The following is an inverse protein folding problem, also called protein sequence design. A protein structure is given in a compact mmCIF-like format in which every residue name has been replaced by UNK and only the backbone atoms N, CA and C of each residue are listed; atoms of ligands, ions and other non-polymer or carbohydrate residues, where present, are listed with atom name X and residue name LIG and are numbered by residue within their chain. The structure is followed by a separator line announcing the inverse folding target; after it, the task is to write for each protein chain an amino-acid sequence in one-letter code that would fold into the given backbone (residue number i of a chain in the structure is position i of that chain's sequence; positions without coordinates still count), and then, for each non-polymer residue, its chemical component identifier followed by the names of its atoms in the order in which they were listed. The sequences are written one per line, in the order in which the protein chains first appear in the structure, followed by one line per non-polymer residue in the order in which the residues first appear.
data_IF_866401518794
#
_entry.id   IF_866401518794
#
_cell.length_a   1.000
_cell.length_b   1.000
_cell.length_c   1.000
_cell.angle_alpha   90.00
_cell.angle_beta   90.00
_cell.angle_gamma   90.00
#
_symmetry.space_group_name_H-M   'P 1'
#
loop_
_entity.id
_entity.type
_entity.pdbx_description
1 polymer ?
#
# COMPACT_ATOMS: atom_id res chain seq x y z
N UNK A 1 -15.01 2.33 12.27
CA UNK A 1 -16.25 2.92 11.45
C UNK A 1 -16.12 3.54 10.84
N UNK A 2 -16.28 3.41 9.44
CA UNK A 2 -16.18 4.30 7.81
C UNK A 2 -17.34 4.16 7.39
N UNK A 3 -17.73 5.52 6.65
CA UNK A 3 -19.10 5.52 5.45
C UNK A 3 -19.97 5.33 6.00
N UNK A 4 -20.60 6.37 6.06
CA UNK A 4 -22.08 6.52 6.54
C UNK A 4 -23.57 6.52 5.98
N UNK A 5 -24.09 6.17 5.25
CA UNK A 5 -25.59 6.04 4.15
C UNK A 5 -26.74 5.89 4.94
N UNK A 6 -27.50 6.64 4.79
CA UNK A 6 -28.98 5.97 4.79
C UNK A 6 -29.65 5.58 4.10
N UNK A 7 -30.87 3.98 4.18
CA UNK A 7 -31.07 3.36 3.29
C UNK A 7 -32.42 4.09 3.63
N UNK A 8 -33.14 4.30 2.32
CA UNK A 8 -34.79 4.68 2.22
C UNK A 8 -35.85 4.53 3.43
N UNK A 9 -35.55 2.77 4.05
CA UNK A 9 -36.07 2.70 4.81
C UNK A 9 -35.69 3.20 6.51
N UNK A 10 -34.51 4.39 6.39
CA UNK A 10 -34.11 4.99 7.49
C UNK A 10 -33.03 3.95 8.44
N UNK A 11 -32.42 2.27 7.86
CA UNK A 11 -31.35 1.92 8.26
C UNK A 11 -30.43 2.56 8.15
N UNK A 12 -29.36 2.78 9.41
CA UNK A 12 -27.72 3.25 8.84
C UNK A 12 -26.97 2.12 8.35
N UNK A 13 -26.11 2.21 7.31
CA UNK A 13 -25.38 1.58 6.58
C UNK A 13 -23.92 2.12 7.13
N UNK A 14 -23.18 1.19 7.44
CA UNK A 14 -21.40 1.20 7.75
C UNK A 14 -20.46 0.44 7.58
N UNK A 15 -19.18 0.81 7.44
CA UNK A 15 -18.53 -0.12 7.43
C UNK A 15 -17.39 -0.28 8.69
N UNK A 16 -17.23 -1.44 9.47
CA UNK A 16 -16.55 -1.53 10.60
C UNK A 16 -15.97 -2.95 10.54
N UNK A 17 -14.68 -3.02 11.52
CA UNK A 17 -14.06 -3.79 11.87
C UNK A 17 -14.36 -4.64 13.15
N UNK A 18 -15.45 -4.12 13.83
CA UNK A 18 -16.35 -4.79 15.17
C UNK A 18 -16.27 -6.21 15.14
N UNK A 19 -15.75 -6.85 15.77
CA UNK A 19 -15.50 -8.29 15.76
C UNK A 19 -15.07 -9.06 15.07
N UNK A 20 -14.55 -8.60 14.33
CA UNK A 20 -13.55 -8.84 12.63
C UNK A 20 -12.25 -8.22 12.80
N UNK A 21 -11.16 -9.02 12.18
CA UNK A 21 -9.66 -8.69 11.77
C UNK A 21 -10.09 -7.60 10.26
N UNK A 22 -11.02 -7.61 9.58
CA UNK A 22 -11.29 -6.91 8.22
C UNK A 22 -13.26 -6.40 8.68
N UNK A 23 -12.36 -4.96 7.88
CA UNK A 23 -13.59 -4.21 7.65
C UNK A 23 -14.95 -4.66 6.79
N UNK A 24 -16.16 -4.84 7.50
CA UNK A 24 -16.91 -5.74 7.03
C UNK A 24 -18.10 -4.15 6.31
N UNK A 25 -19.46 -4.48 5.49
CA UNK A 25 -20.45 -3.79 5.30
C UNK A 25 -21.87 -4.06 6.56
N UNK A 26 -22.13 -3.41 6.92
CA UNK A 26 -23.25 -3.64 7.91
C UNK A 26 -24.47 -3.08 8.30
N UNK A 27 -25.10 -2.86 9.34
CA UNK A 27 -25.78 -2.15 9.71
C UNK A 27 -25.50 -1.65 11.30
N UNK A 28 -25.73 -0.16 11.41
CA UNK A 28 -25.60 0.15 12.82
C UNK A 28 -27.10 1.16 13.04
N UNK A 29 -26.87 0.29 14.79
CA UNK A 29 -28.53 0.80 15.33
C UNK A 29 -27.55 2.10 16.31
N UNK A 30 -28.25 3.37 15.82
CA UNK A 30 -28.06 4.38 16.18
C UNK A 30 -28.09 4.56 17.88
N UNK A 31 -28.88 4.01 18.06
CA UNK A 31 -29.69 4.38 19.53
C UNK A 31 -28.76 3.36 20.83
N UNK A 32 -28.40 2.11 20.26
CA UNK A 32 -27.90 0.72 21.13
C UNK A 32 -26.12 0.79 20.61
N UNK A 33 -25.10 1.86 19.28
CA UNK A 33 -24.11 1.57 19.05
C UNK A 33 -24.08 -0.01 18.64
N UNK A 34 -25.23 -0.98 18.26
CA UNK A 34 -25.17 -2.16 17.93
C UNK A 34 -25.19 -2.35 16.10
N UNK A 35 -23.64 -2.51 15.75
CA UNK A 35 -23.27 -3.23 14.82
C UNK A 35 -23.47 -4.44 14.57
N UNK A 36 -23.75 -4.76 12.91
CA UNK A 36 -24.64 -6.27 12.54
C UNK A 36 -24.00 -6.36 11.30
N UNK A 37 -22.91 -7.14 11.22
CA UNK A 37 -22.36 -7.41 9.63
C UNK A 37 -23.41 -7.79 8.64
N UNK A 38 -23.39 -7.58 7.43
CA UNK A 38 -24.46 -8.06 6.54
C UNK A 38 -23.70 -8.22 4.95
N UNK A 39 -22.40 -7.79 4.81
CA UNK A 39 -21.15 -8.46 3.98
C UNK A 39 -20.84 -9.91 4.31
N UNK A 40 -20.71 -10.57 3.54
CA UNK A 40 -20.22 -12.16 3.23
C UNK A 40 -18.82 -11.89 4.22
N UNK A 41 -18.80 -13.19 5.60
CA UNK A 41 -17.40 -13.00 5.63
C UNK A 41 -16.26 -13.16 4.64
N UNK A 42 -15.40 -12.25 4.82
CA UNK A 42 -13.70 -12.47 4.17
C UNK A 42 -12.85 -12.31 4.65
N UNK A 43 -11.84 -12.42 3.65
CA UNK A 43 -10.24 -12.00 4.35
C UNK A 43 -9.75 -10.44 3.75
N UNK A 44 -10.68 -9.75 3.11
CA UNK A 44 -10.13 -8.34 2.68
C UNK A 44 -11.56 -7.14 3.29
N UNK A 45 -10.51 -6.13 3.02
CA UNK A 45 -11.25 -4.79 3.21
C UNK A 45 -12.83 -4.01 2.71
N UNK A 46 -13.58 -4.10 3.05
CA UNK A 46 -14.69 -3.32 2.40
C UNK A 46 -14.18 -1.43 2.26
N UNK A 47 -13.82 -0.96 1.27
CA UNK A 47 -13.12 -0.18 1.34
C UNK A 47 -14.55 1.33 1.14
N UNK A 48 -15.81 1.40 0.03
CA UNK A 48 -16.34 1.91 0.16
C UNK A 48 -17.56 1.56 -0.10
N UNK A 49 -18.84 2.08 -0.16
CA UNK A 49 -19.93 1.69 -1.02
C UNK A 49 -21.03 2.80 -0.98
N UNK A 50 -22.04 2.27 -1.71
CA UNK A 50 -23.19 3.37 -1.62
C UNK A 50 -24.63 2.92 -2.00
N UNK A 51 -25.26 3.07 -2.01
CA UNK A 51 -27.36 2.68 -1.47
C UNK A 51 -28.00 3.26 -2.90
N UNK A 52 -28.48 2.26 -3.52
CA UNK A 52 -29.43 2.36 -4.78
C UNK A 52 -30.59 3.60 -3.94
N UNK A 53 -31.31 4.32 -4.29
CA UNK A 53 -32.40 5.04 -3.90
C UNK A 53 -33.46 4.38 -3.88
N UNK A 54 -34.02 3.21 -4.00
CA UNK A 54 -35.32 2.74 -4.34
C UNK A 54 -34.96 1.46 -2.84
N UNK A 55 -33.33 1.48 -2.07
CA UNK A 55 -33.01 0.39 -2.05
C UNK A 55 -33.09 -0.76 -2.01
N UNK A 56 -33.05 -1.19 -3.13
CA UNK A 56 -32.92 -2.57 -4.04
C UNK A 56 -31.47 -3.41 -3.71
N UNK A 57 -30.46 -2.56 -4.26
CA UNK A 57 -29.52 -3.05 -3.97
C UNK A 57 -28.01 -2.08 -3.65
N UNK A 58 -26.77 -2.72 -2.74
CA UNK A 58 -25.87 -1.93 -2.23
C UNK A 58 -24.88 -2.14 -3.29
N UNK A 59 -24.07 -1.18 -3.79
CA UNK A 59 -22.84 -1.61 -4.45
C UNK A 59 -21.64 -1.06 -3.29
N UNK A 60 -20.63 -1.82 -3.57
CA UNK A 60 -19.72 -1.53 -2.73
C UNK A 60 -18.75 -1.86 -3.04
N UNK A 61 -16.85 -1.70 -2.87
CA UNK A 61 -15.37 -2.34 -2.89
C UNK A 61 -14.87 -2.90 -1.98
N UNK A 62 -14.50 -4.14 -2.40
CA UNK A 62 -13.34 -4.77 -1.42
C UNK A 62 -11.94 -4.62 -1.85
N UNK A 63 -11.59 -4.42 -1.44
CA UNK A 63 -9.65 -4.75 -1.28
C UNK A 63 -8.75 -5.73 -1.44
N UNK A 64 -9.14 -7.25 -2.66
CA UNK A 64 -8.40 -8.15 -2.44
C UNK A 64 -6.88 -8.05 -2.94
N UNK A 65 -6.41 -8.10 -1.65
CA UNK A 65 -5.10 -7.92 -1.56
C UNK A 65 -4.41 -6.35 -2.66
N UNK A 66 -4.98 -5.59 -2.19
CA UNK A 66 -4.38 -4.35 -3.28
C UNK A 66 -5.23 -4.36 -4.81
N UNK A 67 -6.14 -4.89 -4.87
CA UNK A 67 -7.08 -4.83 -6.04
C UNK A 67 -8.18 -4.97 -5.67
N UNK A 68 -8.95 -3.38 -6.14
CA UNK A 68 -10.19 -3.80 -5.43
C UNK A 68 -11.54 -4.10 -6.77
N UNK A 69 -12.41 -4.86 -5.78
CA UNK A 69 -13.40 -5.40 -6.76
C UNK A 69 -14.88 -5.19 -6.16
N UNK A 70 -15.39 -4.61 -7.29
CA UNK A 70 -16.81 -4.53 -7.03
C UNK A 70 -17.87 -5.43 -7.02
N UNK A 71 -18.60 -4.93 -5.94
CA UNK A 71 -20.06 -6.30 -5.51
C UNK A 71 -21.23 -5.85 -5.36
N UNK A 72 -22.35 -6.36 -5.40
CA UNK A 72 -23.47 -5.96 -5.09
C UNK A 72 -23.99 -6.31 -3.90
N UNK A 73 -24.60 -6.39 -3.32
CA UNK A 73 -25.61 -6.85 -2.16
C UNK A 73 -26.75 -6.81 -2.05
N UNK A 74 -27.70 -7.55 -2.42
CA UNK A 74 -29.05 -7.01 -2.32
C UNK A 74 -29.13 -7.33 -0.77
N UNK A 75 -29.67 -6.46 -0.23
CA UNK A 75 -30.10 -6.17 1.12
C UNK A 75 -31.01 -6.85 2.13
N UNK A 76 -31.59 -7.40 1.14
CA UNK A 76 -32.80 -8.11 2.00
C UNK A 76 -32.88 -9.88 1.89
N UNK A 77 -31.80 -9.98 0.89
CA UNK A 77 -31.82 -11.76 0.63
C UNK A 77 -30.32 -12.06 1.34
N UNK A 78 -29.57 -10.76 1.41
CA UNK A 78 -28.10 -11.34 1.58
C UNK A 78 -27.20 -11.81 0.38
N UNK A 79 -28.03 -11.86 -0.67
CA UNK A 79 -27.04 -12.72 -1.89
C UNK A 79 -26.32 -11.34 -2.67
N UNK A 80 -24.86 -12.00 -3.21
CA UNK A 80 -23.68 -10.61 -3.28
C UNK A 80 -23.85 -11.53 -4.99
N UNK A 81 -23.79 -10.60 -6.03
CA UNK A 81 -23.21 -10.38 -7.38
C UNK A 81 -21.74 -9.67 -7.22
N UNK A 82 -20.51 -10.24 -8.07
CA UNK A 82 -19.16 -10.11 -8.13
C UNK A 82 -19.41 -9.22 -9.75
N UNK A 83 -18.99 -8.12 -10.07
CA UNK A 83 -18.90 -7.40 -11.70
C UNK A 83 -17.76 -7.67 -11.63
N UNK A 84 -17.48 -8.57 -12.98
CA UNK A 84 -16.29 -9.08 -13.85
C UNK A 84 -16.07 -7.95 -14.53
N UNK A 85 -14.98 -8.10 -15.79
CA UNK A 85 -14.89 -6.60 -16.71
C UNK A 85 -14.75 -5.48 -16.41
N UNK A 86 -14.12 -5.26 -15.22
CA UNK A 86 -13.18 -3.89 -14.76
C UNK A 86 -11.81 -4.33 -15.35
N UNK A 87 -11.03 -3.17 -15.43
CA UNK A 87 -9.56 -3.87 -15.42
C UNK A 87 -9.27 -3.83 -13.64
N UNK A 88 -8.53 -5.27 -14.06
CA UNK A 88 -7.58 -4.84 -12.71
C UNK A 88 -6.85 -3.96 -11.82
N UNK A 89 -7.43 -3.30 -11.05
CA UNK A 89 -6.72 -2.02 -10.44
C UNK A 89 -7.40 -1.71 -9.23
N UNK A 90 -6.77 0.05 -9.13
CA UNK A 90 -8.16 0.31 -8.04
C UNK A 90 -9.16 1.28 -8.50
N UNK A 91 -10.57 1.01 -7.75
CA UNK A 91 -11.33 1.49 -7.69
C UNK A 91 -12.01 2.46 -6.73
N UNK A 92 -12.81 4.02 -7.72
CA UNK A 92 -13.15 4.94 -5.85
C UNK A 92 -14.13 5.66 -6.76
N UNK A 93 -15.15 6.35 -5.80
CA UNK A 93 -16.23 7.13 -6.36
C UNK A 93 -17.29 6.39 -6.87
N UNK A 94 -17.11 5.07 -5.86
CA UNK A 94 -18.69 4.54 -5.87
C UNK A 94 -19.77 5.46 -5.89
N UNK A 95 -20.45 5.03 -6.89
CA UNK A 95 -21.93 6.33 -6.83
C UNK A 95 -23.06 6.10 -7.23
N UNK A 96 -24.28 5.44 -7.19
CA UNK A 96 -25.77 5.09 -7.82
C UNK A 96 -26.50 6.45 -8.43
N UNK A 97 -26.27 6.09 -9.20
CA UNK A 97 -27.53 7.19 -10.20
C UNK A 97 -28.60 7.28 -9.68
N UNK A 98 -29.57 8.24 -9.70
CA UNK A 98 -31.19 7.77 -9.20
C UNK A 98 -31.87 6.82 -9.90
N UNK A 99 -31.53 6.32 -11.41
CA UNK A 99 -32.22 5.41 -12.21
C UNK A 99 -31.24 4.35 -11.80
N UNK A 100 -30.47 4.02 -11.07
CA UNK A 100 -29.69 2.71 -10.79
C UNK A 100 -28.56 2.35 -11.13
N UNK A 101 -28.08 3.23 -12.35
CA UNK A 101 -26.39 2.99 -12.97
C UNK A 101 -25.48 3.38 -11.63
N UNK A 102 -24.40 2.59 -11.87
CA UNK A 102 -23.29 2.26 -10.82
C UNK A 102 -22.62 3.47 -11.33
N UNK A 103 -22.20 4.10 -11.26
CA UNK A 103 -20.86 5.40 -11.49
C UNK A 103 -19.45 5.21 -10.51
N UNK A 104 -18.30 5.24 -11.12
CA UNK A 104 -17.08 4.73 -10.78
C UNK A 104 -15.96 5.11 -11.10
N UNK A 105 -14.88 5.77 -10.89
CA UNK A 105 -13.39 5.70 -11.33
C UNK A 105 -12.32 4.18 -11.25
N UNK A 106 -11.68 3.83 -12.30
CA UNK A 106 -10.40 2.64 -12.41
C UNK A 106 -9.40 3.37 -12.89
N UNK A 107 -8.84 3.24 -11.96
CA UNK A 107 -6.97 3.10 -12.25
C UNK A 107 -6.67 1.60 -11.99
N UNK A 108 -5.70 1.32 -13.44
CA UNK A 108 -4.65 0.34 -13.41
C UNK A 108 -3.61 0.54 -14.47
N UNK A 109 -2.90 -0.42 -14.68
CA UNK A 109 -1.51 -0.23 -15.42
C UNK A 109 -1.61 0.27 -16.93
N UNK A 110 -2.78 0.01 -17.26
CA UNK A 110 -3.07 0.60 -18.98
C UNK A 110 -3.87 1.56 -18.87
N UNK A 111 -4.90 2.07 -17.70
CA UNK A 111 -5.82 3.05 -17.50
C UNK A 111 -5.48 3.79 -16.42
N UNK A 112 -5.82 5.00 -16.71
CA UNK A 112 -5.11 5.97 -16.04
C UNK A 112 -6.31 6.82 -15.10
N UNK A 113 -7.28 6.20 -14.69
CA UNK A 113 -7.81 6.96 -13.76
C UNK A 113 -9.32 7.46 -14.75
N UNK A 114 -9.59 6.68 -15.56
CA UNK A 114 -10.94 6.69 -16.31
C UNK A 114 -12.43 6.52 -15.56
N UNK A 115 -13.46 6.82 -15.85
CA UNK A 115 -14.92 6.66 -15.70
C UNK A 115 -15.79 5.91 -16.18
N UNK A 116 -16.01 4.73 -15.54
CA UNK A 116 -17.14 3.66 -15.76
C UNK A 116 -18.04 3.53 -15.49
N UNK A 117 -19.04 3.30 -16.20
CA UNK A 117 -20.09 2.87 -15.32
C UNK A 117 -20.68 1.16 -15.58
N UNK A 118 -21.61 0.87 -14.74
CA UNK A 118 -22.18 -0.54 -14.74
C UNK A 118 -23.54 -0.21 -14.26
N UNK A 119 -24.08 -1.38 -15.20
CA UNK A 119 -25.66 -1.64 -15.21
C UNK A 119 -25.81 -2.46 -14.64
N UNK A 120 -26.43 -2.54 -12.86
CA UNK A 120 -26.77 -3.30 -12.04
C UNK A 120 -27.76 -4.82 -12.64
N UNK A 121 -28.18 -4.62 -13.06
CA UNK A 121 -29.09 -5.92 -13.93
C UNK A 121 -28.27 -6.97 -14.24
N UNK A 122 -27.43 -5.97 -15.75
CA UNK A 122 -26.58 -7.17 -16.94
C UNK A 122 -25.25 -7.38 -16.20
N UNK A 123 -24.87 -6.67 -15.40
CA UNK A 123 -23.36 -6.35 -15.16
C UNK A 123 -22.51 -5.61 -15.66
N UNK A 124 -22.88 -5.25 -17.34
CA UNK A 124 -22.58 -4.60 -18.33
C UNK A 124 -21.21 -3.67 -17.81
N UNK A 125 -20.40 -3.49 -17.87
CA UNK A 125 -19.20 -2.64 -17.93
C UNK A 125 -19.50 -1.48 -19.12
N UNK A 126 -19.42 -0.43 -19.08
CA UNK A 126 -19.07 0.90 -20.05
C UNK A 126 -17.91 1.88 -19.50
N UNK A 127 -17.09 2.23 -20.23
CA UNK A 127 -15.73 3.07 -20.17
C UNK A 127 -16.07 4.18 -20.65
N UNK A 128 -16.19 5.20 -20.62
CA UNK A 128 -16.92 6.85 -21.04
C UNK A 128 -15.81 7.79 -20.76
N UNK A 129 -14.49 7.60 -20.46
CA UNK A 129 -13.68 8.28 -20.54
C UNK A 129 -11.98 7.46 -20.90
N UNK A 130 -11.52 8.20 -21.62
CA UNK A 130 -10.13 7.70 -21.88
C UNK A 130 -8.62 9.45 -21.55
N UNK A 131 -8.33 9.11 -20.69
CA UNK A 131 -7.57 10.21 -19.69
C UNK A 131 -6.75 10.72 -20.60
N UNK A 132 -5.79 11.89 -20.77
CA UNK A 132 -4.58 12.16 -21.37
C UNK A 132 -3.31 11.73 -20.96
N UNK A 133 -2.43 10.93 -21.62
CA UNK A 133 -1.40 10.71 -21.15
C UNK A 133 -0.04 11.27 -21.37
N UNK A 134 0.33 12.40 -21.89
CA UNK A 134 0.86 13.24 -22.49
C UNK A 134 1.67 12.73 -23.92
N UNK A 135 0.58 12.18 -24.26
CA UNK A 135 1.08 11.76 -25.53
C UNK A 135 1.78 9.78 -25.48
N UNK A 136 2.10 9.33 -24.38
CA UNK A 136 2.43 7.88 -23.68
C UNK A 136 1.10 7.29 -24.75
N UNK A 137 1.44 5.85 -24.86
CA UNK A 137 0.46 5.14 -25.17
C UNK A 137 0.12 4.11 -24.04
N UNK A 138 -0.78 4.61 -22.85
CA UNK A 138 -0.73 3.40 -21.92
C UNK A 138 -0.95 1.85 -22.45
N UNK A 139 -1.05 1.31 -23.57
CA UNK A 139 -1.23 -0.11 -24.35
C UNK A 139 -0.13 -0.64 -24.07
N UNK A 140 1.36 0.00 -23.80
CA UNK A 140 2.35 -0.79 -23.76
C UNK A 140 2.62 -0.77 -22.36
N UNK A 141 1.72 -0.31 -21.16
CA UNK A 141 2.54 -0.73 -19.89
C UNK A 141 1.88 -2.03 -19.65
N UNK A 142 2.51 -2.30 -18.06
CA UNK A 142 3.01 -4.17 -18.20
C UNK A 142 1.93 -3.97 -16.57
N UNK A 143 1.24 -5.24 -16.99
CA UNK A 143 1.00 -5.57 -15.41
C UNK A 143 1.64 -6.12 -14.29
N UNK A 144 1.23 -5.87 -13.31
CA UNK A 144 2.09 -6.29 -12.21
C UNK A 144 1.75 -8.32 -12.42
N UNK A 145 2.35 -8.83 -11.64
CA UNK A 145 2.92 -10.25 -11.34
C UNK A 145 2.54 -10.01 -9.57
N UNK A 146 1.26 -10.72 -8.86
CA UNK A 146 1.03 -10.93 -7.59
C UNK A 146 2.36 -12.08 -7.17
N UNK A 147 3.21 -11.21 -6.02
CA UNK A 147 3.95 -12.55 -5.46
C UNK A 147 3.69 -12.13 -3.89
N UNK A 148 3.91 -13.63 -3.50
CA UNK A 148 3.47 -13.82 -1.77
C UNK A 148 4.43 -14.93 -1.54
N UNK A 149 5.23 -14.42 0.33
CA UNK A 149 6.16 -15.47 0.13
C UNK A 149 6.09 -15.62 1.77
N UNK A 150 6.04 -16.46 2.36
CA UNK A 150 6.46 -16.75 3.65
C UNK A 150 7.76 -15.99 4.33
N UNK A 151 7.62 -15.38 5.26
CA UNK A 151 8.45 -14.60 5.99
C UNK A 151 9.10 -15.42 7.18
N UNK A 152 10.04 -14.97 7.92
CA UNK A 152 11.04 -15.82 8.39
C UNK A 152 10.52 -16.18 9.96
N UNK A 153 8.69 -15.91 10.13
CA UNK A 153 8.26 -16.73 11.20
C UNK A 153 7.24 -17.39 11.05
N UNK A 154 7.36 -18.05 9.05
CA UNK A 154 5.80 -18.25 8.67
C UNK A 154 4.61 -17.18 8.07
N UNK A 155 4.49 -15.91 8.29
CA UNK A 155 3.89 -14.80 7.99
C UNK A 155 3.46 -14.74 6.55
N UNK A 156 2.43 -14.53 5.56
CA UNK A 156 2.57 -14.44 4.56
C UNK A 156 2.52 -12.59 4.49
N UNK A 157 3.22 -12.38 3.22
CA UNK A 157 3.78 -11.50 3.04
C UNK A 157 3.55 -10.68 1.34
N UNK A 158 3.03 -9.82 1.07
CA UNK A 158 2.65 -9.77 -0.69
C UNK A 158 3.27 -9.19 -1.54
N UNK A 159 3.54 -8.66 -2.37
CA UNK A 159 3.92 -7.41 -3.38
C UNK A 159 3.50 -7.93 -4.83
N UNK A 160 3.73 -6.66 -5.33
CA UNK A 160 3.75 -6.22 -6.79
C UNK A 160 5.07 -6.14 -7.48
N UNK A 161 5.24 -7.51 -8.42
CA UNK A 161 6.51 -7.05 -9.58
C UNK A 161 6.07 -6.78 -10.68
N UNK A 162 6.76 -5.46 -11.18
CA UNK A 162 6.59 -5.36 -12.56
C UNK A 162 7.87 -5.87 -13.28
N UNK A 163 7.36 -6.55 -14.43
CA UNK A 163 8.57 -6.79 -15.28
C UNK A 163 9.01 -5.78 -16.65
N UNK A 164 9.95 -5.70 -17.37
CA UNK A 164 9.74 -4.77 -18.69
C UNK A 164 9.32 -6.25 -19.68
N UNK A 165 9.39 -5.53 -21.01
CA UNK A 165 8.72 -6.36 -21.25
C UNK A 165 10.12 -7.20 -22.02
N UNK A 166 10.09 -8.56 -22.21
CA UNK A 166 11.42 -9.46 -22.84
C UNK A 166 11.63 -9.25 -24.13
N UNK A 167 10.69 -9.11 -24.98
CA UNK A 167 11.22 -8.91 -26.26
C UNK A 167 11.88 -7.86 -26.45
N UNK A 168 11.75 -6.15 -25.60
CA UNK A 168 12.23 -5.38 -26.10
C UNK A 168 13.80 -5.53 -24.75
N UNK A 169 13.75 -6.11 -24.07
CA UNK A 169 14.90 -5.93 -22.77
C UNK A 169 15.58 -7.79 -22.95
N UNK A 170 15.89 -8.37 -23.67
CA UNK A 170 16.33 -9.74 -23.65
C UNK A 170 16.84 -9.95 -22.07
N UNK A 171 17.28 -11.08 -21.39
CA UNK A 171 18.03 -11.44 -20.52
C UNK A 171 17.68 -11.15 -19.02
N UNK A 172 18.13 -11.08 -18.13
CA UNK A 172 18.21 -11.08 -16.75
C UNK A 172 17.94 -9.59 -16.93
N UNK A 173 17.38 -8.95 -16.16
CA UNK A 173 17.07 -7.43 -15.50
C UNK A 173 17.75 -6.79 -14.09
N UNK A 174 18.05 -5.95 -13.94
CA UNK A 174 17.97 -4.85 -13.04
C UNK A 174 16.73 -4.95 -12.14
N UNK A 175 16.54 -4.62 -10.63
CA UNK A 175 15.59 -4.53 -9.97
C UNK A 175 15.22 -3.65 -9.15
N UNK A 176 14.61 -2.97 -9.26
CA UNK A 176 14.18 -1.89 -7.90
C UNK A 176 13.36 -2.23 -6.31
N UNK A 177 13.60 -2.29 -5.61
CA UNK A 177 12.52 -2.85 -4.53
C UNK A 177 13.02 -1.55 -3.82
N UNK A 178 11.03 -0.92 -4.19
CA UNK A 178 10.29 0.36 -4.27
C UNK A 178 9.47 0.33 -2.98
N UNK A 179 9.96 0.41 -1.66
CA UNK A 179 9.36 0.60 -0.62
C UNK A 179 8.38 1.75 -0.12
N UNK A 180 6.49 1.36 0.03
CA UNK A 180 6.02 2.41 0.22
C UNK A 180 5.84 2.97 1.59
N UNK A 181 6.02 4.23 1.77
CA UNK A 181 5.58 5.30 3.59
C UNK A 181 4.42 3.86 3.81
N UNK A 182 4.41 4.83 5.04
CA UNK A 182 3.28 4.96 5.90
C UNK A 182 3.49 4.44 7.38
N UNK A 183 3.91 3.30 8.30
CA UNK A 183 3.95 2.21 7.51
C UNK A 183 2.56 2.08 7.31
N UNK A 184 1.42 2.32 8.07
CA UNK A 184 0.10 2.14 8.02
C UNK A 184 -0.71 2.76 6.33
N UNK A 185 0.06 1.89 5.04
CA UNK A 185 -0.43 2.42 4.13
C UNK A 185 -0.45 1.01 3.22
N UNK A 186 -0.56 0.87 2.23
CA UNK A 186 -0.46 0.02 1.17
C UNK A 186 -0.04 0.45 -0.14
N UNK A 187 0.92 -0.42 -1.00
CA UNK A 187 1.18 -0.48 -2.67
C UNK A 187 -0.25 -1.14 -2.82
N UNK A 188 -0.84 -0.34 -4.19
CA UNK A 188 -1.96 -0.86 -4.97
C UNK A 188 -1.21 -0.58 -6.66
N UNK A 189 -1.65 -1.67 -7.52
CA UNK A 189 -1.51 -1.77 -8.68
C UNK A 189 -2.17 -0.57 -9.51
N UNK A 190 -2.66 0.59 -9.16
CA UNK A 190 -2.77 2.07 -9.88
C UNK A 190 -1.68 2.32 -11.58
N UNK A 191 -2.31 3.20 -12.29
CA UNK A 191 -1.84 3.83 -13.10
C UNK A 191 -0.23 3.87 -12.51
N UNK A 192 0.77 4.04 -13.70
CA UNK A 192 2.08 4.68 -12.99
C UNK A 192 2.88 5.58 -13.40
N UNK A 193 1.79 6.03 -14.50
CA UNK A 193 2.39 7.08 -15.08
C UNK A 193 3.80 7.14 -15.60
N UNK A 194 4.36 8.39 -15.36
CA UNK A 194 6.14 8.52 -15.63
C UNK A 194 7.04 7.53 -14.86
N UNK A 195 6.84 6.64 -13.65
CA UNK A 195 6.95 5.26 -13.24
C UNK A 195 7.26 4.10 -13.89
N UNK A 196 6.89 4.31 -15.24
CA UNK A 196 6.66 3.33 -16.52
C UNK A 196 8.07 3.60 -16.90
N UNK A 197 8.53 4.82 -17.27
CA UNK A 197 9.65 4.73 -17.98
C UNK A 197 11.08 3.43 -17.29
N UNK A 198 10.58 3.58 -15.94
CA UNK A 198 11.78 2.79 -15.88
C UNK A 198 11.91 1.35 -16.47
N UNK A 199 10.43 0.66 -16.81
CA UNK A 199 9.77 -0.19 -17.46
C UNK A 199 10.08 -0.03 -18.83
N UNK A 200 9.60 0.80 -19.30
CA UNK A 200 9.55 0.97 -20.87
C UNK A 200 10.56 1.36 -21.66
N UNK A 201 11.45 1.99 -20.96
CA UNK A 201 12.70 2.64 -21.40
C UNK A 201 14.39 1.76 -20.86
N UNK A 202 14.04 1.84 -19.72
CA UNK A 202 15.01 1.58 -19.17
C UNK A 202 15.58 -0.31 -19.14
N UNK A 203 14.22 -0.92 -19.04
CA UNK A 203 14.39 -2.19 -18.77
C UNK A 203 14.67 -2.76 -17.26
N UNK A 204 14.44 -2.14 -16.83
CA UNK A 204 14.35 -2.33 -15.22
C UNK A 204 13.26 -3.02 -14.40
N UNK A 205 12.29 -3.72 -14.03
CA UNK A 205 12.17 -4.59 -12.95
C UNK A 205 11.93 -3.90 -11.46
N UNK A 206 10.96 -3.75 -11.29
CA UNK A 206 10.28 -2.88 -9.79
C UNK A 206 9.70 -3.99 -9.51
N UNK A 207 10.35 -4.17 -7.86
CA UNK A 207 8.81 -4.95 -6.79
C UNK A 207 8.72 -3.76 -5.89
N UNK A 208 6.86 -3.92 -5.48
CA UNK A 208 6.93 -2.89 -4.47
C UNK A 208 6.02 -3.97 -3.79
N UNK A 209 6.91 -4.40 -2.43
CA UNK A 209 6.42 -5.03 -1.03
C UNK A 209 5.04 -4.33 -0.49
N UNK A 210 4.41 -5.15 0.00
CA UNK A 210 3.48 -5.06 1.16
C UNK A 210 3.78 -5.65 2.29
N UNK A 211 4.96 -5.42 3.27
CA UNK A 211 5.28 -5.81 4.31
C UNK A 211 4.34 -5.88 5.25
N UNK A 212 4.73 -6.56 6.67
CA UNK A 212 3.80 -6.77 7.62
C UNK A 212 4.01 -5.08 8.43
N UNK A 213 2.64 -4.54 8.61
CA UNK A 213 1.96 -2.99 9.09
C UNK A 213 1.79 -2.42 7.61
N UNK A 214 1.46 -3.39 6.61
CA UNK A 214 0.90 -2.63 5.58
C UNK A 214 -1.12 -2.54 5.89
N UNK A 215 -1.55 -1.82 5.19
CA UNK A 215 -3.30 -1.70 5.81
C UNK A 215 -3.42 -2.93 4.38
N UNK A 216 -4.72 -3.02 4.36
CA UNK A 216 -5.61 -4.03 3.31
C UNK A 216 -5.69 -5.92 3.70
N UNK A 217 -4.69 -5.83 4.75
CA UNK A 217 -4.71 -7.50 5.31
C UNK A 217 -4.90 -7.68 6.32
N UNK A 218 -6.12 -6.92 7.04
CA UNK A 218 -6.95 -7.01 8.08
C UNK A 218 -5.89 -6.41 9.23
N UNK A 219 -6.67 -5.82 10.65
CA UNK A 219 -5.65 -4.87 11.26
C UNK A 219 -5.00 -6.04 12.08
N UNK A 220 -4.74 -7.13 12.44
CA UNK A 220 -3.60 -7.81 12.88
C UNK A 220 -2.77 -8.01 12.17
N UNK A 221 -2.55 -7.87 10.86
CA UNK A 221 -1.39 -7.45 9.73
C UNK A 221 -0.29 -6.33 9.92
N UNK A 222 -1.65 -4.97 10.21
CA UNK A 222 -1.06 -3.95 10.42
C UNK A 222 -0.23 -3.61 11.70
N UNK A 223 -0.82 -4.46 12.82
CA UNK A 223 -0.30 -4.26 14.20
C UNK A 223 1.06 -5.17 14.36
N UNK A 224 1.29 -6.33 13.20
CA UNK A 224 2.69 -7.12 13.29
C UNK A 224 3.57 -6.15 13.62
N UNK A 225 4.34 -4.56 13.14
CA UNK A 225 5.14 -4.04 13.33
C UNK A 225 5.22 -2.93 14.60
N UNK A 226 4.03 -2.98 14.72
CA UNK A 226 3.63 -1.58 16.21
C UNK A 226 4.59 -1.75 16.83
N UNK A 227 5.20 -0.58 17.33
CA UNK A 227 5.88 0.12 18.40
C UNK A 227 7.50 -0.56 18.27
N UNK A 228 8.40 -0.36 18.85
CA UNK A 228 10.20 -0.35 18.80
C UNK A 228 10.47 -1.71 19.06
N UNK A 229 9.95 -2.83 19.49
CA UNK A 229 10.49 -4.06 19.46
C UNK A 229 9.92 -5.12 18.50
N UNK A 230 8.54 -4.60 17.87
CA UNK A 230 8.51 -5.47 16.36
C UNK A 230 8.46 -4.46 15.15
N UNK A 231 8.90 -3.28 15.03
CA UNK A 231 9.59 -2.67 14.02
C UNK A 231 10.06 -3.31 13.20
N UNK A 232 11.22 -3.49 13.25
CA UNK A 232 12.45 -4.56 12.44
C UNK A 232 11.80 -6.28 12.29
N UNK A 233 10.94 -6.32 12.05
CA UNK A 233 10.18 -7.93 11.95
C UNK A 233 10.02 -7.19 9.98
N UNK A 234 9.57 -6.28 9.74
CA UNK A 234 9.13 -4.86 8.52
C UNK A 234 10.17 -5.58 8.06
N UNK A 235 11.34 -5.21 8.15
CA UNK A 235 12.74 -5.30 7.67
C UNK A 235 13.27 -6.70 7.06
N UNK A 236 12.83 -7.51 8.36
CA UNK A 236 13.26 -9.22 8.03
C UNK A 236 12.21 -9.98 6.86
N UNK A 237 10.86 -8.64 6.25
CA UNK A 237 10.35 -9.47 5.40
C UNK A 237 11.00 -9.39 4.30
N UNK A 238 11.62 -7.92 3.82
CA UNK A 238 12.21 -7.48 3.04
C UNK A 238 13.54 -8.58 2.51
N UNK A 239 14.03 -9.28 3.41
CA UNK A 239 14.70 -10.47 3.08
C UNK A 239 14.26 -11.80 2.95
N UNK A 240 13.11 -12.43 3.21
CA UNK A 240 12.17 -13.14 2.49
C UNK A 240 12.18 -12.95 0.86
N UNK A 241 11.48 -11.53 0.65
CA UNK A 241 11.10 -11.39 -0.75
C UNK A 241 12.50 -11.15 -1.50
N UNK A 242 13.94 -11.24 -0.87
CA UNK A 242 15.19 -11.00 -1.64
C UNK A 242 15.47 -12.23 -1.83
N UNK A 243 15.19 -13.33 -0.91
CA UNK A 243 15.51 -14.40 -1.24
C UNK A 243 14.51 -15.32 -2.71
N UNK A 244 13.45 -14.98 -2.66
CA UNK A 244 12.21 -15.32 -3.90
C UNK A 244 12.99 -14.57 -5.24
N UNK A 245 13.51 -13.25 -5.02
CA UNK A 245 13.39 -12.36 -6.55
C UNK A 245 14.97 -12.57 -6.59
N UNK A 246 16.06 -13.26 -5.52
CA UNK A 246 17.73 -13.26 -6.14
C UNK A 246 17.38 -15.07 -7.08
N UNK A 247 16.35 -16.12 -6.72
CA UNK A 247 16.12 -17.09 -6.79
C UNK A 247 15.59 -17.05 -8.37
N UNK A 248 15.03 -16.17 -8.90
CA UNK A 248 14.10 -15.55 -10.36
C UNK A 248 14.99 -15.56 -11.60
N UNK A 249 15.30 -15.99 -12.49
CA UNK A 249 16.24 -15.80 -13.78
C UNK A 249 16.32 -15.49 -14.88
N UNK A 250 15.05 -14.54 -14.48
CA UNK A 250 14.58 -13.12 -15.20
C UNK A 250 15.52 -12.16 -14.20
N UNK A 251 16.01 -11.85 -13.09
CA UNK A 251 16.46 -10.99 -12.68
C UNK A 251 17.98 -11.26 -12.38
N UNK A 252 18.67 -10.10 -12.49
CA UNK A 252 19.54 -9.74 -12.20
C UNK A 252 19.99 -9.84 -10.78
N UNK A 253 20.48 -10.78 -10.19
CA UNK A 253 20.71 -10.50 -8.62
C UNK A 253 22.05 -9.99 -8.38
N UNK A 254 23.08 -9.54 -9.08
CA UNK A 254 23.92 -8.49 -9.05
C UNK A 254 23.74 -7.33 -9.53
N UNK A 255 22.43 -6.73 -9.87
CA UNK A 255 21.92 -5.42 -10.03
C UNK A 255 20.77 -4.90 -9.51
N UNK A 256 20.90 -5.28 -8.27
CA UNK A 256 19.20 -4.96 -6.93
C UNK A 256 19.94 -3.53 -6.52
N UNK A 257 18.66 -2.34 -6.71
CA UNK A 257 18.91 -1.64 -5.89
C UNK A 257 17.70 -1.35 -4.94
N UNK A 258 17.57 -0.58 -3.30
CA UNK A 258 16.37 -0.38 -2.78
C UNK A 258 16.14 1.25 -2.82
N UNK A 259 14.49 1.45 -2.83
CA UNK A 259 14.38 2.50 -2.79
C UNK A 259 13.42 3.04 -1.90
N UNK A 260 12.90 3.83 -1.14
CA UNK A 260 11.61 4.38 -0.67
C UNK A 260 11.41 5.71 0.11
N UNK A 261 10.46 5.93 0.19
CA UNK A 261 10.12 7.28 0.86
C UNK A 261 9.47 7.48 2.31
N UNK A 262 9.82 8.38 3.20
CA UNK A 262 9.32 8.55 4.61
C UNK A 262 9.19 7.28 5.45
N UNK A 263 8.54 6.56 5.94
CA UNK A 263 8.77 4.60 6.55
C UNK A 263 9.50 4.20 5.48
N UNK A 264 9.41 4.39 4.38
CA UNK A 264 10.04 3.65 3.15
C UNK A 264 11.21 4.10 2.81
N UNK A 265 11.70 5.12 3.57
CA UNK A 265 13.31 5.76 3.75
C UNK A 265 13.84 5.49 4.35
N UNK A 266 13.11 4.97 6.04
CA UNK A 266 13.56 4.40 7.36
C UNK A 266 13.85 2.86 6.49
N UNK A 267 12.89 2.65 5.42
CA UNK A 267 13.24 0.88 5.49
C UNK A 267 14.48 0.79 4.49
N UNK A 268 14.65 1.56 3.41
CA UNK A 268 15.47 1.91 2.50
C UNK A 268 16.93 2.03 3.69
N UNK A 269 16.78 2.17 4.30
CA UNK A 269 18.44 2.50 5.15
C UNK A 269 18.42 1.50 6.13
N UNK A 270 17.47 0.83 6.68
CA UNK A 270 17.48 -0.43 7.77
C UNK A 270 17.96 -1.59 6.51
N UNK A 271 17.45 -1.50 5.35
CA UNK A 271 17.21 -2.98 4.57
C UNK A 271 18.81 -2.81 4.05
N UNK A 272 19.10 -1.72 3.27
CA UNK A 272 20.57 -1.37 3.24
C UNK A 272 21.51 -1.88 3.86
N UNK A 273 21.22 -1.40 5.43
CA UNK A 273 22.31 -1.55 6.57
C UNK A 273 22.52 -3.30 6.51
N UNK A 274 20.80 -4.03 6.70
CA UNK A 274 21.22 -5.05 7.40
C UNK A 274 21.01 -6.42 5.88
N UNK A 275 21.28 -5.61 4.55
CA UNK A 275 21.14 -6.89 3.38
C UNK A 275 22.30 -6.00 2.16
N UNK A 276 22.83 -5.11 2.60
CA UNK A 276 24.45 -4.44 1.73
C UNK A 276 24.61 -5.44 0.96
N UNK A 277 25.31 -6.26 1.58
CA UNK A 277 25.88 -7.08 0.11
C UNK A 277 25.01 -7.90 -1.07
N UNK A 278 23.41 -7.44 -0.56
CA UNK A 278 22.87 -8.24 -1.56
C UNK A 278 22.62 -6.62 -2.65
N UNK A 279 22.25 -5.59 -2.03
CA UNK A 279 21.72 -4.10 -3.21
C UNK A 279 23.22 -3.36 -3.51
N UNK A 280 23.39 -2.88 -4.63
CA UNK A 280 24.15 -2.34 -5.31
C UNK A 280 23.95 -0.88 -4.88
N UNK A 281 22.68 -0.32 -4.56
CA UNK A 281 22.71 0.86 -4.55
C UNK A 281 21.41 1.27 -3.48
N UNK A 282 21.13 2.31 -2.76
CA UNK A 282 20.16 2.51 -2.69
C UNK A 282 19.64 4.19 -1.98
N UNK A 283 18.35 4.27 -2.35
CA UNK A 283 17.67 5.96 -2.42
C UNK A 283 17.19 6.19 -1.16
N UNK A 284 17.04 6.93 -0.67
CA UNK A 284 16.28 7.26 0.97
C UNK A 284 15.65 8.42 0.47
N UNK A 285 14.48 8.45 0.46
CA UNK A 285 14.03 9.49 0.13
C UNK A 285 13.22 10.22 1.33
N UNK A 286 13.13 11.31 2.16
CA UNK A 286 12.71 11.84 3.30
C UNK A 286 12.39 11.17 4.06
N UNK A 287 13.86 10.45 4.36
CA UNK A 287 13.90 8.91 5.35
C UNK A 287 14.15 9.32 7.05
N UNK A 288 13.62 8.43 7.91
CA UNK A 288 13.48 8.61 9.07
C UNK A 288 15.09 8.31 9.31
N UNK A 289 16.41 8.68 10.09
CA UNK A 289 17.44 8.06 10.28
C UNK A 289 17.60 7.44 11.20
N UNK A 290 16.75 8.46 12.48
CA UNK A 290 17.03 8.30 13.79
C UNK A 290 15.36 9.01 14.58
N UNK A 291 14.59 7.68 14.79
CA UNK A 291 13.18 7.66 15.55
C UNK A 291 13.45 8.45 16.80
N UNK A 292 14.28 8.72 17.62
CA UNK A 292 14.46 9.45 18.67
C UNK A 292 14.44 11.12 18.14
N UNK A 293 15.12 11.32 17.42
CA UNK A 293 15.61 12.70 16.80
C UNK A 293 14.31 13.03 16.03
N UNK A 294 13.49 12.42 14.95
CA UNK A 294 12.39 12.13 14.75
C UNK A 294 11.21 12.27 14.87
N UNK A 295 10.98 11.44 16.35
CA UNK A 295 10.04 11.91 17.29
C UNK A 295 9.91 13.20 18.17
N UNK A 296 10.94 14.19 18.25
CA UNK A 296 11.00 15.09 18.94
C UNK A 296 11.25 16.62 18.01
N UNK A 297 11.66 16.19 16.71
CA UNK A 297 11.81 17.10 16.03
C UNK A 297 10.63 17.20 15.00
N UNK A 298 9.34 16.40 15.03
CA UNK A 298 8.42 16.39 13.86
C UNK A 298 7.72 17.21 14.83
N UNK A 299 6.47 17.67 13.40
CA UNK A 299 5.64 18.84 14.05
C UNK A 299 4.88 18.44 14.45
N UNK A 300 4.83 18.94 15.52
CA UNK A 300 3.40 18.76 17.43
C UNK A 300 2.26 18.19 16.46
N UNK A 301 1.22 18.57 15.68
CA UNK A 301 -0.11 17.81 15.42
C UNK A 301 0.20 16.50 15.22
N UNK A 302 1.25 15.83 14.53
CA UNK A 302 1.69 14.06 14.02
C UNK A 302 2.44 13.65 15.23
N UNK A 303 2.95 14.22 16.51
CA UNK A 303 3.75 13.62 17.33
C UNK A 303 3.26 12.45 18.23
N UNK A 304 2.46 13.00 18.83
CA UNK A 304 1.34 11.88 19.51
C UNK A 304 0.86 11.12 18.65
N UNK A 305 0.52 10.72 17.35
CA UNK A 305 0.05 9.70 16.45
C UNK A 305 1.42 9.01 15.85
N UNK A 306 2.32 9.56 16.22
CA UNK A 306 3.24 8.60 15.71
C UNK A 306 4.34 7.94 16.92
N UNK A 307 4.03 8.41 17.74
CA UNK A 307 3.99 7.71 19.47
C UNK A 307 3.25 6.35 19.21
N UNK A 308 2.11 6.62 19.14
CA UNK A 308 1.41 5.69 19.22
C UNK A 308 1.87 4.04 18.65
N UNK A 309 2.58 4.49 17.16
CA UNK A 309 2.84 3.85 16.16
C UNK A 309 4.44 2.87 16.21
N UNK A 310 5.26 4.05 16.47
CA UNK A 310 6.75 3.85 16.77
C UNK A 310 7.01 3.56 17.92
N UNK A 311 6.51 3.83 19.07
CA UNK A 311 6.83 4.00 20.40
C UNK A 311 7.02 5.31 20.45
N UNK A 312 7.04 5.58 22.25
CA UNK A 312 7.31 6.95 22.97
C UNK A 312 8.68 6.85 23.43
N UNK A 313 9.46 7.90 22.72
CA UNK A 313 10.68 8.68 22.95
C UNK A 313 11.14 9.10 24.68
N UNK A 314 9.90 8.80 25.19
CA UNK A 314 9.84 9.82 26.69
C UNK A 314 9.69 8.50 27.49
N UNK A 315 9.85 7.34 27.28
CA UNK A 315 9.80 6.33 28.14
C UNK A 315 11.15 5.45 27.74
N UNK A 316 12.20 5.64 29.03
CA UNK A 316 13.62 5.18 28.49
C UNK A 316 13.32 4.10 27.84
N UNK A 317 12.93 3.15 28.55
CA UNK A 317 13.10 1.34 27.69
C UNK A 317 12.43 1.76 25.96
N UNK A 318 11.95 2.11 25.85
CA UNK A 318 11.07 2.47 24.79
C UNK A 318 12.31 3.16 23.86
N UNK A 319 12.45 4.20 24.26
CA UNK A 319 14.13 5.19 23.75
C UNK A 319 15.11 4.54 23.45
N UNK A 320 15.62 3.52 24.25
CA UNK A 320 16.79 2.96 24.30
C UNK A 320 16.90 1.69 23.26
N UNK A 321 14.85 1.19 22.79
CA UNK A 321 15.10 0.37 21.39
C UNK A 321 14.66 1.21 20.09
N UNK A 322 14.05 2.31 20.02
CA UNK A 322 14.47 3.33 19.17
C UNK A 322 15.60 3.70 18.68
N UNK A 323 16.66 4.31 19.78
CA UNK A 323 18.32 4.34 19.31
C UNK A 323 18.70 3.20 18.74
N UNK A 324 18.40 1.75 19.23
CA UNK A 324 18.88 0.55 18.56
C UNK A 324 18.49 0.41 17.56
N UNK A 325 17.44 0.29 16.86
CA UNK A 325 16.98 0.38 15.36
C UNK A 325 16.80 1.31 14.78
N UNK A 326 17.25 2.53 14.80
CA UNK A 326 17.62 3.51 14.53
C UNK A 326 18.62 3.33 13.09
N UNK A 327 18.65 3.48 12.10
CA UNK A 327 19.81 3.52 10.99
C UNK A 327 20.89 4.13 11.42
N UNK A 328 20.86 5.38 11.91
CA UNK A 328 22.07 5.93 11.94
C UNK A 328 22.96 5.47 13.09
N UNK A 329 22.16 4.28 13.98
CA UNK A 329 22.87 4.01 15.07
C UNK A 329 23.92 2.52 14.37
N UNK A 330 23.23 2.35 12.91
CA UNK A 330 24.49 1.25 12.23
C UNK A 330 25.15 1.87 11.04
N UNK A 331 25.08 2.92 10.78
CA UNK A 331 25.18 3.61 9.57
C UNK A 331 26.62 3.26 8.73
N UNK A 332 27.42 3.04 9.91
CA UNK A 332 28.94 3.24 9.66
C UNK A 332 29.23 1.21 8.96
N UNK A 333 28.09 0.95 9.03
CA UNK A 333 28.14 -0.77 7.93
C UNK A 333 26.87 -0.83 6.89
N UNK A 334 27.05 0.66 6.51
CA UNK A 334 26.80 0.90 5.15
C UNK A 334 27.41 0.65 4.38
N UNK A 335 27.89 -0.15 3.13
CA UNK A 335 28.62 -0.41 2.30
C UNK A 335 28.71 -0.39 0.86
N UNK A 336 27.25 0.53 0.37
CA UNK A 336 26.98 0.55 -0.77
C UNK A 336 26.58 2.11 -1.55
N UNK A 337 26.82 2.80 -2.43
CA UNK A 337 26.30 4.03 -2.81
C UNK A 337 24.92 4.31 -2.22
N UNK A 338 24.69 5.48 -1.75
CA UNK A 338 23.60 6.42 -1.01
C UNK A 338 23.27 7.00 -1.88
N UNK A 339 22.06 7.36 -2.16
CA UNK A 339 21.74 8.70 -2.58
C UNK A 339 20.03 9.00 -1.49
N UNK A 340 20.34 10.31 -1.15
CA UNK A 340 19.88 11.37 -0.05
C UNK A 340 18.85 12.51 -0.94
N UNK A 341 17.49 11.43 -0.73
CA UNK A 341 16.84 13.13 -1.06
C UNK A 341 15.83 13.54 0.29
N UNK A 342 15.68 15.18 -0.31
CA UNK A 342 15.38 15.69 1.49
C UNK A 342 14.41 16.82 1.05
N UNK A 343 13.14 17.08 1.70
CA UNK A 343 12.39 18.29 1.61
C UNK A 343 12.87 19.26 2.26
N UNK A 344 13.45 20.72 1.87
CA UNK A 344 13.94 22.12 2.91
C UNK A 344 13.13 22.12 3.97
N UNK A 345 11.79 22.09 3.63
CA UNK A 345 10.85 22.18 4.22
C UNK A 345 9.69 20.94 4.84
N UNK A 346 10.03 20.43 4.82
CA UNK A 346 9.11 19.07 5.44
C UNK A 346 8.80 19.00 6.78
N UNK A 347 7.72 19.48 6.85
CA UNK A 347 7.33 19.27 8.51
C UNK A 347 6.89 18.00 9.00
N UNK A 348 7.21 16.80 8.42
CA UNK A 348 6.06 15.26 8.78
C UNK A 348 8.01 14.51 9.36
N UNK A 349 9.14 14.55 8.02
CA UNK A 349 10.39 14.41 8.20
C UNK A 349 11.13 15.36 8.27
N UNK A 350 11.69 16.25 9.14
CA UNK A 350 12.62 16.79 9.06
C UNK A 350 13.63 16.89 8.34
N UNK A 351 14.76 17.83 7.93
CA UNK A 351 16.19 17.94 6.70
C UNK A 351 17.07 17.37 7.71
N UNK A 352 16.98 17.84 9.22
CA UNK A 352 17.87 17.39 10.42
C UNK A 352 18.16 15.89 9.91
N UNK A 353 17.20 15.00 9.79
CA UNK A 353 17.17 13.49 9.63
C UNK A 353 18.00 12.51 8.30
N UNK A 354 18.23 14.51 6.96
CA UNK A 354 18.82 14.21 5.75
C UNK A 354 20.49 14.18 6.04
N UNK A 355 20.43 15.50 7.25
CA UNK A 355 22.01 15.94 7.09
C UNK A 355 22.55 15.05 8.32
N UNK A 356 21.71 14.36 9.17
CA UNK A 356 22.94 13.51 10.07
C UNK A 356 23.07 12.43 9.31
N UNK A 357 22.46 11.64 8.41
CA UNK A 357 22.73 10.53 7.90
C UNK A 357 24.10 11.01 6.86
N UNK A 358 23.73 11.79 5.92
CA UNK A 358 24.80 12.71 5.01
C UNK A 358 25.98 12.72 6.10
N UNK A 359 26.26 13.47 7.24
CA UNK A 359 27.02 13.99 8.16
C UNK A 359 27.79 12.14 8.51
N UNK A 360 27.07 11.13 8.62
CA UNK A 360 27.85 10.22 9.26
C UNK A 360 28.45 8.90 8.02
N UNK A 361 27.94 9.02 7.16
CA UNK A 361 28.59 8.39 5.98
C UNK A 361 29.75 8.69 5.37
N UNK A 362 29.69 10.61 5.43
CA UNK A 362 31.19 11.22 4.85
C UNK A 362 32.29 10.92 5.45
#
# INVERSE_FOLDING_TARGET
YGGGRFAPDGTLWVTSDEGSDFQRLGTLDPKTGKFTPRSPENKWDVEGFDIADDGSFIAYTVNEAGISKLRLLDPKTGAVREVTGLPKGTMGGVDIAPWGTIGLTVSAAKVPSDAYSVDPNTLAVTRWTESETGGLDPSVNVEPEFVEVKSFDGELVSGFLYRPDPAKFPGKRPLIVSIHGGPESQFTPGFRGRSNYLLNELGVAVFHPNVRGSTGFGKRFVSLDNGPFLRENSVKDIGAFLDRLEADPAIDKDRIAVQGGSYGGYMCYATAIRYGGRFKAADCIVAISNFVTFLENTQSYRRDLRRVEYGDERDPKQRAKLMEISPLTSIDKLSIPLLVVTGANDPRVPKSEADQAVAAVR
#
